data_IF_738785004904
#
_entry.id   IF_738785004904
#
_cell.length_a   1.000
_cell.length_b   1.000
_cell.length_c   1.000
_cell.angle_alpha   90.00
_cell.angle_beta   90.00
_cell.angle_gamma   90.00
#
_symmetry.space_group_name_H-M   'P 1'
#
loop_
_entity.id
_entity.type
_entity.pdbx_description
1 polymer ?
#
# COMPACT_ATOMS: atom_id res chain seq x y z
N UNK A 1 -16.66 -0.42 7.83
CA UNK A 1 -15.68 0.27 7.10
C UNK A 1 -14.71 -0.65 6.22
N UNK A 2 -14.53 -2.08 6.58
CA UNK A 2 -13.45 -2.96 6.03
C UNK A 2 -13.23 -2.90 4.63
N UNK A 3 -14.45 -2.72 3.66
CA UNK A 3 -14.93 -2.50 2.11
C UNK A 3 -14.36 -1.44 1.54
N UNK A 4 -14.50 -0.51 2.41
CA UNK A 4 -14.07 1.36 2.10
C UNK A 4 -12.54 1.82 1.83
N UNK A 5 -12.17 1.45 2.95
CA UNK A 5 -10.27 1.78 2.92
C UNK A 5 -9.43 0.25 2.92
N UNK A 6 -9.66 -0.64 3.08
CA UNK A 6 -8.53 -1.91 2.96
C UNK A 6 -8.77 -2.54 1.88
N UNK A 7 -9.66 -2.34 0.89
CA UNK A 7 -8.95 -2.64 -0.57
C UNK A 7 -8.21 -2.42 -1.44
N UNK A 8 -7.55 -0.91 -1.64
CA UNK A 8 -6.78 -0.54 -2.29
C UNK A 8 -5.62 -0.66 -1.68
N UNK A 9 -5.21 -0.73 -0.26
CA UNK A 9 -3.82 -1.23 0.17
C UNK A 9 -3.48 -2.73 0.12
N UNK A 10 -4.70 -3.67 -0.30
CA UNK A 10 -5.14 -4.92 -0.54
C UNK A 10 -4.39 -5.32 -1.54
N UNK A 11 -5.41 -4.35 -2.86
CA UNK A 11 -4.80 -4.79 -4.22
C UNK A 11 -3.27 -3.84 -4.24
N UNK A 12 -2.80 -3.23 -4.17
CA UNK A 12 -1.52 -2.88 -3.77
C UNK A 12 -0.72 -3.93 -3.47
N UNK A 13 -0.96 -4.86 -2.16
CA UNK A 13 -0.13 -6.00 -2.35
C UNK A 13 -0.46 -7.44 -2.82
N UNK A 14 -1.57 -7.61 -3.27
CA UNK A 14 -1.79 -8.80 -4.50
C UNK A 14 -1.07 -8.47 -6.14
N UNK A 15 -1.38 -7.13 -6.39
CA UNK A 15 -0.37 -6.68 -7.69
C UNK A 15 0.65 -6.96 -7.20
N UNK A 16 1.81 -6.85 -6.13
CA UNK A 16 3.02 -6.80 -6.10
C UNK A 16 3.65 -8.46 -6.11
N UNK A 17 2.82 -9.37 -5.22
CA UNK A 17 3.24 -10.56 -4.11
C UNK A 17 2.01 -11.34 -5.00
N UNK A 18 1.26 -11.03 -5.18
CA UNK A 18 -0.05 -12.23 -5.91
C UNK A 18 -0.61 -12.76 -5.03
N UNK A 19 -1.35 -14.31 -4.40
CA UNK A 19 -2.49 -14.23 -3.92
C UNK A 19 -1.56 -15.13 -2.56
N UNK A 20 -1.82 -14.45 -1.22
CA UNK A 20 -1.00 -14.97 -0.12
C UNK A 20 -2.12 -16.51 -0.15
N UNK A 21 -0.75 -17.36 0.81
CA UNK A 21 -1.00 -18.72 1.03
C UNK A 21 -2.34 -18.76 2.70
N UNK A 22 -1.77 -17.79 3.49
CA UNK A 22 -2.61 -17.76 4.49
C UNK A 22 -2.86 -15.85 4.80
N UNK A 23 -3.84 -16.07 5.49
CA UNK A 23 -5.01 -14.75 5.97
C UNK A 23 -5.08 -14.83 7.20
N UNK A 24 -4.37 -13.56 8.39
CA UNK A 24 -4.98 -13.29 9.37
C UNK A 24 -5.33 -12.22 9.59
N UNK A 25 -6.53 -12.15 10.06
CA UNK A 25 -7.64 -11.00 10.77
C UNK A 25 -7.81 -10.64 12.07
N UNK A 26 -7.81 -8.80 12.17
CA UNK A 26 -8.27 -8.08 13.39
C UNK A 26 -8.99 -7.55 12.50
N UNK A 27 -10.29 -7.38 13.44
CA UNK A 27 -11.08 -6.14 13.56
C UNK A 27 -11.57 -5.38 14.85
N UNK A 28 -11.53 -4.25 15.09
CA UNK A 28 -11.16 -3.52 16.53
C UNK A 28 -12.50 -2.08 16.77
N UNK A 29 -13.61 -2.32 17.08
CA UNK A 29 -13.99 -1.27 17.27
C UNK A 29 -12.77 -0.17 18.31
N UNK A 30 -13.46 1.23 18.20
CA UNK A 30 -12.23 2.13 18.66
C UNK A 30 -12.84 3.01 20.01
N UNK A 31 -14.30 3.24 19.44
CA UNK A 31 -15.24 4.40 19.86
C UNK A 31 -15.78 4.01 21.04
N UNK A 32 -15.83 2.71 21.64
CA UNK A 32 -16.33 2.15 22.70
C UNK A 32 -17.72 1.78 22.20
N UNK A 33 -18.41 2.46 21.86
CA UNK A 33 -20.01 2.39 21.07
C UNK A 33 -19.81 1.01 19.77
N UNK A 34 -19.88 -0.03 19.98
CA UNK A 34 -20.36 -1.06 19.07
C UNK A 34 -21.26 -0.38 17.52
N UNK A 35 -20.65 0.12 16.73
CA UNK A 35 -21.03 0.88 15.72
C UNK A 35 -20.45 -0.37 14.84
N UNK A 36 -21.77 -1.05 13.40
CA UNK A 36 -21.55 -1.97 12.79
C UNK A 36 -20.11 -1.97 11.99
N UNK A 37 -19.46 -0.82 12.08
CA UNK A 37 -18.66 -0.41 11.15
C UNK A 37 -17.03 -0.37 11.82
N UNK A 38 -16.47 -1.31 11.14
CA UNK A 38 -15.01 -1.99 11.65
C UNK A 38 -14.20 -0.27 11.46
N UNK A 39 -14.06 0.22 12.51
CA UNK A 39 -12.95 1.12 12.54
C UNK A 39 -11.02 1.28 12.67
N UNK A 40 -10.90 -0.05 13.18
CA UNK A 40 -9.65 -0.57 13.49
C UNK A 40 -9.40 -1.86 12.81
N UNK A 41 -8.48 -1.84 11.83
CA UNK A 41 -7.88 -3.55 11.20
C UNK A 41 -6.69 -3.82 11.27
N UNK A 42 -6.16 -4.79 11.05
CA UNK A 42 -5.15 -5.26 10.53
C UNK A 42 -4.89 -6.50 10.19
N UNK A 43 -4.49 -6.37 8.78
CA UNK A 43 -4.38 -8.05 8.34
C UNK A 43 -3.16 -8.18 8.29
N UNK A 44 -2.75 -9.67 7.95
CA UNK A 44 -1.43 -10.34 7.75
C UNK A 44 -1.81 -11.31 6.93
N UNK A 45 -0.78 -11.27 5.81
CA UNK A 45 -0.81 -11.46 3.71
C UNK A 45 0.23 -12.63 4.30
N UNK A 46 0.20 -13.70 4.65
CA UNK A 46 1.79 -14.66 4.94
C UNK A 46 2.13 -15.74 3.31
N UNK A 47 2.96 -15.31 2.70
CA UNK A 47 3.13 -15.83 1.63
C UNK A 47 4.57 -16.98 2.12
N UNK A 48 4.27 -17.80 1.49
CA UNK A 48 5.23 -19.48 1.68
C UNK A 48 5.84 -19.85 0.88
N UNK A 49 7.44 -20.15 0.61
CA UNK A 49 8.01 -20.55 -0.37
C UNK A 49 7.40 -21.48 -0.82
N UNK A 50 6.31 -22.32 -0.78
CA UNK A 50 5.67 -23.45 -1.40
C UNK A 50 5.01 -22.79 -2.97
N UNK A 51 4.55 -21.37 -2.45
CA UNK A 51 3.92 -21.24 -3.82
C UNK A 51 4.40 -19.78 -4.37
N UNK A 52 5.34 -18.93 -3.60
CA UNK A 52 6.20 -17.75 -3.65
C UNK A 52 7.81 -18.43 -3.67
N UNK A 53 8.62 -17.57 -4.66
CA UNK A 53 10.08 -16.87 -4.25
C UNK A 53 10.35 -16.86 -3.20
N UNK A 54 9.52 -15.85 -2.23
CA UNK A 54 10.41 -15.33 -0.86
C UNK A 54 9.29 -15.47 0.17
N UNK A 55 9.61 -15.75 1.28
CA UNK A 55 8.78 -15.96 2.08
C UNK A 55 8.59 -14.82 2.60
N UNK A 56 7.71 -14.11 2.92
CA UNK A 56 7.47 -12.83 3.20
C UNK A 56 5.71 -12.97 3.90
N UNK A 57 6.12 -11.44 4.56
CA UNK A 57 4.69 -11.12 5.81
C UNK A 57 4.65 -10.06 5.14
N UNK A 58 3.23 -9.68 4.83
CA UNK A 58 2.49 -8.19 4.58
C UNK A 58 1.73 -8.21 5.45
N UNK A 59 1.85 -6.89 6.39
CA UNK A 59 1.00 -6.46 7.27
C UNK A 59 0.36 -5.16 6.68
N UNK A 60 -1.18 -5.09 6.88
CA UNK A 60 -1.92 -4.02 5.95
C UNK A 60 -2.72 -3.79 7.17
N UNK A 61 -2.57 -2.42 8.23
CA UNK A 61 -3.26 -2.14 8.81
C UNK A 61 -4.30 -0.44 8.87
N UNK A 62 -5.05 -0.21 9.07
CA UNK A 62 -5.47 0.96 9.30
C UNK A 62 -6.46 1.42 10.48
N UNK A 63 -6.64 2.33 10.98
CA UNK A 63 -7.13 2.97 11.93
C UNK A 63 -7.61 4.48 12.19
N UNK A 64 -9.21 4.38 12.31
CA UNK A 64 -9.81 5.60 12.67
C UNK A 64 -9.30 6.88 13.32
N UNK A 65 -8.58 5.88 14.52
CA UNK A 65 -8.00 7.08 15.88
C UNK A 65 -6.59 7.05 15.87
N UNK A 66 -5.72 8.13 15.34
CA UNK A 66 -4.50 8.28 15.66
C UNK A 66 -4.22 9.91 15.90
N UNK A 67 -3.42 10.20 17.12
CA UNK A 67 -2.90 10.99 17.33
C UNK A 67 -1.19 11.52 16.30
N UNK A 68 -0.68 10.99 15.67
CA UNK A 68 0.49 10.71 15.00
C UNK A 68 -0.05 12.27 14.10
N UNK A 69 0.75 12.91 13.92
CA UNK A 69 0.79 13.84 12.94
C UNK A 69 1.36 13.52 11.57
N UNK A 70 2.25 12.85 11.35
CA UNK A 70 2.76 12.02 10.29
C UNK A 70 2.58 10.48 10.63
N UNK A 71 1.51 9.97 9.43
CA UNK A 71 1.27 8.79 9.42
C UNK A 71 1.79 7.56 9.13
N UNK A 72 2.29 6.89 9.45
CA UNK A 72 3.44 5.40 8.63
C UNK A 72 2.16 4.93 6.99
N UNK A 73 3.07 4.82 5.84
CA UNK A 73 1.98 4.56 4.88
C UNK A 73 3.02 3.46 4.25
N UNK A 74 4.17 3.67 4.03
CA UNK A 74 5.12 2.39 4.34
C UNK A 74 6.10 1.80 4.99
N UNK A 75 6.08 0.56 5.60
CA UNK A 75 7.54 0.09 5.88
C UNK A 75 7.89 -0.77 5.22
N UNK A 76 9.36 -0.91 3.75
CA UNK A 76 9.76 -2.47 3.31
C UNK A 76 10.88 -2.08 4.37
N UNK A 77 11.22 -4.40 4.19
CA UNK A 77 12.55 -4.21 4.85
C UNK A 77 13.04 -5.51 4.13
N UNK A 78 14.09 -5.85 3.46
CA UNK A 78 14.64 -6.86 2.69
C UNK A 78 16.24 -6.96 3.63
N UNK A 79 17.22 -7.82 2.77
CA UNK A 79 18.35 -8.27 3.11
C UNK A 79 18.92 -6.95 2.75
N UNK A 80 18.71 -6.16 1.85
CA UNK A 80 19.76 -5.70 0.99
C UNK A 80 19.19 -3.48 1.65
N UNK A 81 18.39 -3.67 2.15
CA UNK A 81 18.30 -2.11 2.80
C UNK A 81 16.46 -1.91 3.22
N UNK A 82 16.41 -1.18 3.70
CA UNK A 82 14.79 -0.60 4.26
C UNK A 82 13.98 0.95 3.34
N UNK A 83 13.23 0.71 3.11
CA UNK A 83 12.37 1.58 2.87
C UNK A 83 11.20 2.31 3.97
N UNK A 84 11.16 3.40 4.56
CA UNK A 84 9.57 3.80 5.34
C UNK A 84 9.77 5.25 4.45
N UNK A 85 7.77 5.23 4.34
CA UNK A 85 7.34 6.52 4.01
C UNK A 85 6.24 6.88 5.02
N UNK A 86 6.28 8.16 5.32
CA UNK A 86 5.39 8.74 6.32
C UNK A 86 4.76 9.50 5.27
N UNK A 87 3.11 9.64 5.40
CA UNK A 87 2.10 10.39 4.98
C UNK A 87 1.71 11.55 5.78
N UNK A 88 1.12 13.13 5.47
CA UNK A 88 0.72 13.66 6.17
C UNK A 88 -0.42 14.37 6.04
N UNK A 89 -1.66 13.96 6.70
CA UNK A 89 -2.93 13.63 6.36
C UNK A 89 -3.35 12.41 5.50
N UNK A 90 -4.09 12.15 5.42
CA UNK A 90 -5.01 11.67 4.53
C UNK A 90 -5.36 11.49 2.89
N UNK A 91 -5.60 12.46 2.50
CA UNK A 91 -5.52 12.61 0.86
C UNK A 91 -4.21 12.42 0.38
N UNK A 92 -3.98 11.35 -1.16
CA UNK A 92 -2.97 11.88 -1.50
C UNK A 92 -2.69 13.10 -2.46
N UNK A 93 -1.58 13.61 -3.07
CA UNK A 93 -1.61 15.27 -3.96
C UNK A 93 -2.46 15.04 -4.37
N UNK A 94 -2.58 14.05 -5.30
CA UNK A 94 -3.52 14.36 -6.36
C UNK A 94 -4.77 14.24 -5.96
N UNK A 95 -5.12 14.22 -4.83
CA UNK A 95 -7.03 14.11 -4.37
C UNK A 95 -7.07 15.64 -3.86
N UNK A 96 -5.97 15.51 -3.26
CA UNK A 96 -5.65 16.96 -2.98
C UNK A 96 -5.84 18.29 -4.09
N UNK A 97 -5.46 17.82 -4.93
CA UNK A 97 -5.37 19.10 -5.97
C UNK A 97 -6.47 18.93 -6.58
N UNK A 98 -7.03 18.10 -6.75
CA UNK A 98 -8.34 17.76 -7.52
C UNK A 98 -9.12 18.57 -6.59
N UNK A 99 -9.57 18.61 -5.42
CA UNK A 99 -10.13 19.30 -4.37
C UNK A 99 -10.27 20.72 -4.35
N UNK A 100 -9.00 21.05 -5.10
CA UNK A 100 -8.66 22.67 -5.10
C UNK A 100 -8.55 22.83 -6.23
N UNK A 101 -9.26 22.06 -7.12
CA UNK A 101 -9.55 22.39 -8.75
C UNK A 101 -8.98 22.27 -9.73
N UNK A 102 -7.34 21.83 -9.52
CA UNK A 102 -6.15 21.82 -10.33
C UNK A 102 -6.55 20.41 -11.13
N UNK A 103 -6.16 20.74 -12.45
CA UNK A 103 -6.71 19.40 -13.51
C UNK A 103 -5.27 18.17 -13.58
N UNK A 104 -5.22 17.10 -14.18
CA UNK A 104 -4.40 15.99 -14.36
C UNK A 104 -3.44 16.54 -15.08
N UNK A 105 -3.46 17.60 -16.02
CA UNK A 105 -2.57 18.02 -17.27
C UNK A 105 -2.05 19.16 -15.87
N UNK A 106 -2.82 20.27 -15.14
CA UNK A 106 -1.50 20.98 -14.72
C UNK A 106 0.14 20.88 -14.67
N UNK A 107 0.59 21.85 -14.45
CA UNK A 107 2.26 21.22 -14.08
C UNK A 107 1.90 21.09 -12.38
N UNK A 108 2.63 20.34 -12.02
CA UNK A 108 2.97 19.85 -10.53
C UNK A 108 1.56 19.39 -9.50
N UNK A 109 0.96 18.89 -10.75
CA UNK A 109 -0.10 18.06 -10.34
C UNK A 109 0.66 16.79 -9.83
N UNK A 110 0.15 16.19 -8.63
CA UNK A 110 0.29 14.82 -7.72
C UNK A 110 1.51 15.24 -7.74
N UNK A 111 2.75 16.39 -7.44
CA UNK A 111 4.08 16.44 -7.19
C UNK A 111 3.72 16.42 -5.10
N UNK A 112 4.65 15.99 -4.62
CA UNK A 112 4.70 15.36 -3.57
C UNK A 112 6.18 16.55 -3.26
N UNK A 113 5.92 17.17 -1.88
CA UNK A 113 6.81 17.71 -1.13
C UNK A 113 8.05 16.95 -0.78
N UNK A 114 9.38 17.23 -0.63
CA UNK A 114 10.45 16.79 -0.62
C UNK A 114 10.80 16.07 0.96
N UNK A 115 10.00 16.41 1.88
CA UNK A 115 9.85 16.34 3.08
C UNK A 115 9.19 15.49 3.26
N UNK A 116 8.07 14.81 2.33
CA UNK A 116 7.28 13.48 2.23
C UNK A 116 8.13 12.73 1.56
N UNK A 117 8.65 12.77 1.00
CA UNK A 117 9.85 11.32 0.23
C UNK A 117 9.70 10.57 1.68
N UNK A 118 9.96 9.39 0.68
CA UNK A 118 10.31 7.99 1.66
C UNK A 118 12.46 8.34 1.78
N UNK A 119 12.60 7.41 3.36
CA UNK A 119 13.77 7.34 3.67
C UNK A 119 14.05 6.16 3.29
N UNK A 120 15.56 5.78 2.15
CA UNK A 120 15.66 4.81 1.80
C UNK A 120 17.11 4.67 2.35
N UNK A 121 17.26 3.39 2.98
CA UNK A 121 18.37 3.10 3.70
C UNK A 121 18.76 1.71 3.12
N UNK A 122 20.14 1.61 2.68
CA UNK A 122 20.63 0.35 2.21
C UNK A 122 22.24 -0.02 2.60
N UNK A 123 22.41 -1.06 2.41
CA UNK A 123 23.91 -1.46 2.78
C UNK A 123 25.07 -1.28 1.71
N UNK A 124 24.21 -1.49 0.37
CA UNK A 124 24.85 -1.10 -0.90
C UNK A 124 24.32 0.07 -1.66
N UNK A 125 25.10 1.08 -2.32
CA UNK A 125 24.71 2.01 -3.07
C UNK A 125 23.85 1.95 -4.15
N UNK A 126 22.49 2.57 -3.43
CA UNK A 126 21.68 1.78 -4.78
C UNK A 126 21.05 3.20 -5.98
N UNK A 127 21.67 4.37 -5.62
CA UNK A 127 21.63 5.68 -6.36
C UNK A 127 22.85 6.58 -5.75
N UNK A 128 23.47 7.56 -6.46
CA UNK A 128 24.56 8.57 -5.83
C UNK A 128 23.64 9.40 -5.68
N UNK A 129 22.70 9.91 -6.20
CA UNK A 129 22.11 11.14 -6.49
C UNK A 129 20.90 11.38 -5.32
N UNK A 130 20.85 10.00 -4.96
CA UNK A 130 19.42 10.34 -3.42
C UNK A 130 20.32 10.02 -2.40
N UNK A 131 21.20 8.90 -2.66
CA UNK A 131 21.90 8.73 -0.77
C UNK A 131 23.42 8.67 -0.82
N UNK A 132 23.53 9.24 0.30
CA UNK A 132 25.01 9.18 0.78
C UNK A 132 25.65 8.14 1.64
N UNK A 133 26.58 8.26 1.94
CA UNK A 133 26.83 7.06 2.69
C UNK A 133 27.41 8.19 4.20
N UNK A 134 26.22 6.94 4.75
CA UNK A 134 26.90 7.71 6.36
C UNK A 134 27.84 6.85 6.99
N UNK A 135 28.74 7.76 7.84
CA UNK A 135 29.99 7.00 8.36
C UNK A 135 29.41 6.53 9.83
N UNK A 136 28.61 6.81 10.76
CA UNK A 136 28.14 6.14 11.36
C UNK A 136 27.52 4.90 12.01
N UNK A 137 26.47 4.95 10.78
CA UNK A 137 25.49 3.84 10.56
C UNK A 137 26.60 2.71 9.44
N UNK A 138 27.08 3.07 8.84
CA UNK A 138 28.28 2.43 7.51
C UNK A 138 27.07 1.96 7.01
N UNK A 139 26.22 2.62 6.45
CA UNK A 139 25.17 2.62 5.27
C UNK A 139 24.65 4.16 4.21
N UNK A 140 24.48 3.30 3.28
CA UNK A 140 23.93 4.34 2.61
C UNK A 140 22.65 5.20 2.79
N UNK A 141 22.26 6.36 3.01
CA UNK A 141 20.87 6.72 3.94
C UNK A 141 20.79 8.57 2.46
N UNK A 142 19.02 8.38 2.52
CA UNK A 142 19.27 9.32 1.43
C UNK A 142 17.64 9.04 1.67
N UNK A 143 17.02 10.23 0.55
CA UNK A 143 15.57 10.48 0.33
C UNK A 143 15.26 10.68 -1.14
N UNK A 144 14.13 9.35 -1.44
CA UNK A 144 13.49 9.00 -2.85
C UNK A 144 11.93 8.98 -2.53
N UNK A 145 12.37 9.40 -4.34
CA UNK A 145 10.66 9.72 -4.59
C UNK A 145 10.83 8.84 -5.65
N UNK A 146 9.31 8.28 -5.57
CA UNK A 146 8.74 7.61 -6.75
C UNK A 146 8.13 7.88 -8.10
N UNK A 147 8.05 9.44 -8.08
CA UNK A 147 7.46 10.26 -8.92
C UNK A 147 6.17 10.20 -8.23
N UNK A 148 5.78 11.37 -9.30
CA UNK A 148 3.95 12.00 -8.91
C UNK A 148 3.03 11.08 -9.59
N UNK A 149 2.24 10.70 -8.33
CA UNK A 149 0.81 9.55 -9.03
C UNK A 149 0.12 9.71 -10.40
N UNK A 150 0.25 8.78 -11.66
CA UNK A 150 -0.68 9.05 -12.16
C UNK A 150 -1.88 8.55 -13.03
N UNK A 151 -3.22 9.21 -11.92
CA UNK A 151 -4.49 8.28 -12.02
C UNK A 151 -4.67 8.19 -13.35
N UNK A 152 -4.70 9.20 -14.63
CA UNK A 152 -5.04 9.15 -16.21
C UNK A 152 -4.24 8.36 -16.57
N UNK A 153 -3.43 7.43 -16.23
CA UNK A 153 -3.09 6.11 -16.89
C UNK A 153 -3.71 5.15 -16.92
N UNK A 154 -4.75 4.77 -16.01
CA UNK A 154 -5.94 4.15 -15.67
C UNK A 154 -7.02 4.45 -17.05
N UNK A 155 -7.45 4.94 -17.34
CA UNK A 155 -8.15 5.79 -18.66
C UNK A 155 -7.61 5.69 -19.94
N UNK A 156 -6.20 5.80 -19.90
CA UNK A 156 -5.77 5.74 -21.20
C UNK A 156 -5.37 3.86 -21.27
N UNK A 157 -5.26 3.34 -20.39
CA UNK A 157 -5.20 1.93 -20.27
C UNK A 157 -6.58 1.16 -20.75
N UNK A 158 -7.97 1.60 -20.27
CA UNK A 158 -9.53 1.27 -20.69
C UNK A 158 -9.27 1.58 -21.95
N UNK A 159 -9.12 3.02 -22.55
CA UNK A 159 -9.01 3.81 -23.52
C UNK A 159 -8.40 2.57 -24.42
N UNK A 160 -7.16 1.97 -24.60
CA UNK A 160 -6.32 1.07 -25.62
C UNK A 160 -6.86 -0.15 -25.26
N UNK A 161 -7.04 -0.78 -24.35
CA UNK A 161 -8.17 -2.01 -24.02
C UNK A 161 -9.72 -2.07 -25.05
N UNK A 162 -10.25 -1.08 -25.34
CA UNK A 162 -11.31 -0.78 -25.93
C UNK A 162 -11.13 -0.80 -27.40
N UNK A 163 -9.86 -0.52 -27.95
CA UNK A 163 -9.32 -0.36 -29.04
C UNK A 163 -8.83 -1.70 -29.35
N UNK A 164 -8.34 -2.33 -28.58
CA UNK A 164 -7.51 -3.68 -28.89
C UNK A 164 -6.27 -3.45 -29.12
N UNK A 165 -6.09 -2.61 -28.59
CA UNK A 165 -4.16 -2.33 -28.66
C UNK A 165 -3.53 -3.00 -27.27
N UNK A 166 -4.39 -3.53 -26.41
CA UNK A 166 -3.74 -3.96 -25.23
C UNK A 166 -4.59 -5.31 -24.62
N UNK A 167 -4.56 -5.17 -23.29
CA UNK A 167 -5.30 -5.99 -22.12
C UNK A 167 -5.54 -4.75 -21.05
N UNK A 168 -6.39 -4.68 -20.46
CA UNK A 168 -6.45 -4.66 -18.94
C UNK A 168 -5.73 -4.83 -17.63
N UNK A 169 -5.10 -3.42 -17.69
CA UNK A 169 -3.95 -3.53 -16.19
C UNK A 169 -4.93 -4.01 -15.21
N UNK A 170 -5.79 -3.63 -15.03
CA UNK A 170 -6.68 -3.79 -14.11
C UNK A 170 -7.90 -5.01 -14.58
N UNK A 171 -7.90 -6.03 -13.97
CA UNK A 171 -8.41 -7.53 -14.34
C UNK A 171 -9.59 -7.59 -13.13
N UNK A 172 -11.22 -8.27 -13.82
CA UNK A 172 -12.04 -8.29 -12.72
C UNK A 172 -11.35 -9.41 -11.69
N UNK A 173 -10.80 -10.26 -12.15
CA UNK A 173 -10.07 -11.47 -11.29
C UNK A 173 -9.58 -10.68 -10.00
N UNK A 174 -8.49 -9.86 -9.97
CA UNK A 174 -7.76 -9.11 -9.35
C UNK A 174 -8.74 -8.22 -8.36
N UNK A 175 -9.45 -7.32 -9.03
CA UNK A 175 -11.32 -7.48 -8.00
C UNK A 175 -11.40 -8.30 -7.26
N UNK A 176 -11.81 -9.40 -7.81
CA UNK A 176 -12.32 -10.80 -6.97
C UNK A 176 -11.27 -10.86 -5.99
N UNK A 177 -10.89 -11.02 -5.98
CA UNK A 177 -9.39 -11.82 -5.40
C UNK A 177 -9.14 -10.33 -4.06
N UNK A 178 -9.21 -9.46 -4.16
CA UNK A 178 -9.48 -7.98 -3.28
C UNK A 178 -10.68 -8.29 -2.35
N UNK A 179 -11.66 -8.83 -2.89
CA UNK A 179 -12.87 -9.04 -2.16
C UNK A 179 -12.51 -10.44 -1.34
N UNK A 180 -11.70 -11.25 -2.27
CA UNK A 180 -11.57 -12.64 -1.50
C UNK A 180 -10.53 -12.34 -0.25
N UNK A 181 -9.69 -11.46 0.36
CA UNK A 181 -9.05 -10.98 1.25
C UNK A 181 -9.54 -10.50 2.11
N UNK A 182 -10.73 -9.59 1.81
CA UNK A 182 -11.61 -8.90 3.09
C UNK A 182 -12.60 -10.24 3.52
N UNK A 183 -13.51 -10.88 3.05
CA UNK A 183 -13.84 -12.44 3.44
C UNK A 183 -13.06 -12.86 4.12
N UNK A 184 -11.87 -13.72 3.80
CA UNK A 184 -10.73 -14.45 4.65
C UNK A 184 -10.31 -13.93 6.27
N UNK A 185 -10.10 -12.50 6.27
CA UNK A 185 -10.20 -11.59 7.14
C UNK A 185 -11.33 -11.97 8.09
N UNK A 186 -12.30 -11.40 7.64
CA UNK A 186 -13.61 -11.58 8.45
C UNK A 186 -13.74 -13.17 9.19
N UNK A 187 -13.49 -14.36 8.23
CA UNK A 187 -13.41 -15.32 8.67
C UNK A 187 -12.20 -15.93 9.61
N UNK A 188 -11.17 -15.55 8.83
CA UNK A 188 -9.69 -15.35 10.35
C UNK A 188 -10.40 -14.61 12.10
N UNK A 189 -10.82 -13.25 11.79
CA UNK A 189 -11.19 -12.56 12.84
C UNK A 189 -12.32 -13.65 13.80
N UNK A 190 -13.36 -13.97 13.14
CA UNK A 190 -14.39 -14.70 13.70
C UNK A 190 -13.96 -15.98 14.52
N UNK A 191 -12.60 -16.86 13.34
CA UNK A 191 -12.63 -18.20 13.97
C UNK A 191 -11.40 -17.91 14.89
N UNK A 192 -11.04 -16.64 15.12
CA UNK A 192 -9.66 -16.35 15.99
C UNK A 192 -8.04 -17.28 15.55
N UNK A 193 -8.56 -17.23 14.29
CA UNK A 193 -7.30 -18.41 13.06
C UNK A 193 -6.97 -17.69 12.51
N UNK A 194 -5.75 -17.83 11.87
CA UNK A 194 -5.37 -17.99 10.11
C UNK A 194 -6.15 -19.12 9.52
N UNK A 195 -6.34 -18.39 8.76
CA UNK A 195 -7.31 -19.30 7.57
C UNK A 195 -6.26 -19.52 6.20
N UNK A 196 -6.65 -20.75 5.23
CA UNK A 196 -5.85 -20.89 4.01
C UNK A 196 -6.56 -20.25 3.21
N UNK A 197 -5.42 -19.76 1.76
CA UNK A 197 -6.43 -19.13 0.89
C UNK A 197 -7.27 -20.38 0.44
N UNK A 198 -8.47 -19.70 0.05
CA UNK A 198 -9.28 -21.37 -0.74
C UNK A 198 -10.22 -20.74 -1.52
#
# INVERSE_FOLDING_TARGET
>A
MSFGFGSHNIDQALVLFGRPDFVTGFFRPQHGVVREADESWTIILEYTRKHHRDNIIVTIKATAITPLVNQPKFLIRGTGGSFVKFQKGTPCPQEVDLRQGKKPQDPGFGDEAQEMWGDLITYELFDNKVQTHDKDSKKYVGKYNAGPGRWVSLYENLADAIQGKGELEVKAEQSRDALRVIELVRDSHDQGATVPWS
#
